data_IF_866005896410
#
_entry.id   IF_866005896410
#
_cell.length_a   1.000
_cell.length_b   1.000
_cell.length_c   1.000
_cell.angle_alpha   90.00
_cell.angle_beta   90.00
_cell.angle_gamma   90.00
#
_symmetry.space_group_name_H-M   'P 1'
#
loop_
_entity.id
_entity.type
_entity.pdbx_description
1 polymer ?
#
# COMPACT_ATOMS: atom_id res chain seq x y z
N UNK A 1 26.23 18.28 -12.39
CA UNK A 1 25.71 17.51 -10.87
C UNK A 1 24.96 18.59 -10.39
N UNK A 2 24.01 18.55 -10.58
CA UNK A 2 22.61 19.18 -9.91
C UNK A 2 21.59 18.70 -10.52
N UNK A 3 20.35 18.61 -9.40
CA UNK A 3 18.90 18.29 -9.97
C UNK A 3 18.37 17.48 -8.76
N UNK A 4 18.30 18.16 -7.89
CA UNK A 4 16.96 17.50 -6.96
C UNK A 4 15.76 16.86 -7.74
N UNK A 5 15.48 16.15 -7.87
CA UNK A 5 14.05 15.98 -8.60
C UNK A 5 13.12 15.40 -7.55
N UNK A 6 13.06 15.84 -6.53
CA UNK A 6 12.37 15.64 -5.22
C UNK A 6 10.89 16.56 -6.08
N UNK A 7 9.96 15.67 -6.36
CA UNK A 7 8.52 16.65 -6.50
C UNK A 7 7.76 17.60 -5.08
N UNK A 8 7.90 16.99 -4.09
CA UNK A 8 8.03 17.79 -2.57
C UNK A 8 8.11 16.81 -1.35
N UNK A 9 8.01 17.39 -0.17
CA UNK A 9 8.42 16.60 1.16
C UNK A 9 6.91 16.33 1.88
N UNK A 10 7.04 15.31 2.23
CA UNK A 10 6.03 14.87 3.68
C UNK A 10 6.41 14.24 4.31
N UNK A 11 5.84 14.33 6.03
CA UNK A 11 5.85 13.92 7.13
C UNK A 11 5.59 12.65 7.27
N UNK A 12 6.35 11.50 7.42
CA UNK A 12 5.95 10.09 7.75
C UNK A 12 6.15 10.26 9.56
N UNK A 13 5.13 9.27 9.81
CA UNK A 13 4.68 9.22 11.65
C UNK A 13 5.21 7.69 11.60
N UNK A 14 6.11 7.99 12.61
CA UNK A 14 6.56 6.12 13.11
C UNK A 14 6.96 6.49 14.54
N UNK A 15 6.68 5.04 15.11
CA UNK A 15 6.19 5.33 16.90
C UNK A 15 7.92 4.78 17.36
N UNK A 16 7.90 5.44 18.48
CA UNK A 16 9.13 5.38 19.19
C UNK A 16 8.76 4.13 20.60
N UNK A 17 9.58 3.35 20.64
CA UNK A 17 9.18 2.18 22.13
C UNK A 17 9.22 3.63 23.30
N UNK A 18 8.59 3.11 24.11
CA UNK A 18 8.56 3.68 25.34
C UNK A 18 9.52 4.14 26.17
N UNK A 19 10.51 4.88 26.67
CA UNK A 19 11.99 5.27 27.53
C UNK A 19 11.90 4.13 28.20
N UNK A 20 11.29 3.65 29.07
CA UNK A 20 11.17 3.15 29.89
C UNK A 20 11.30 1.30 29.58
N UNK A 21 11.20 1.01 28.37
CA UNK A 21 11.81 -0.24 27.81
C UNK A 21 9.84 -1.15 28.13
N UNK A 22 8.97 -0.54 28.72
CA UNK A 22 7.67 -1.12 28.83
C UNK A 22 7.05 -1.60 27.23
N UNK A 23 6.16 -2.71 27.29
CA UNK A 23 4.80 -2.84 26.15
C UNK A 23 4.62 -2.03 25.08
N UNK A 24 4.42 -1.52 24.51
CA UNK A 24 3.84 -0.43 24.06
C UNK A 24 2.17 -1.15 23.92
N UNK A 25 1.29 -0.10 24.21
CA UNK A 25 0.24 0.09 23.87
C UNK A 25 -0.78 0.86 23.50
N UNK A 26 -2.17 1.15 22.88
CA UNK A 26 -2.92 2.61 22.45
C UNK A 26 -4.67 1.65 22.93
N UNK A 27 -4.72 2.53 23.58
CA UNK A 27 -6.25 1.99 24.32
C UNK A 27 -7.21 2.51 23.04
N UNK A 28 -8.11 1.51 22.76
CA UNK A 28 -9.36 1.48 21.72
C UNK A 28 -10.14 2.68 22.28
N UNK A 29 -10.43 2.71 23.33
CA UNK A 29 -11.40 3.38 23.69
C UNK A 29 -10.78 4.66 24.94
N UNK A 30 -11.43 6.10 24.50
CA UNK A 30 -11.27 7.10 24.99
C UNK A 30 -11.94 7.29 26.17
N UNK A 31 -10.71 7.31 27.53
CA UNK A 31 -10.97 8.00 28.61
C UNK A 31 -11.80 8.79 28.93
N UNK A 32 -12.78 8.25 29.99
CA UNK A 32 -14.42 9.30 29.87
C UNK A 32 -14.40 10.02 30.59
N UNK A 33 -13.12 10.43 31.33
CA UNK A 33 -12.76 11.59 32.59
C UNK A 33 -12.03 12.29 31.48
N UNK A 34 -10.41 12.27 30.88
CA UNK A 34 -9.52 13.22 29.69
C UNK A 34 -10.47 13.30 28.92
N UNK A 35 -11.34 12.48 27.66
CA UNK A 35 -11.59 12.40 26.46
C UNK A 35 -10.29 12.31 25.64
N UNK A 36 -9.14 11.79 26.44
CA UNK A 36 -7.78 11.28 25.56
C UNK A 36 -7.71 9.63 25.42
N UNK A 37 -7.32 9.35 24.17
CA UNK A 37 -7.02 7.61 23.99
C UNK A 37 -5.37 7.53 24.54
N UNK A 38 -5.57 6.68 25.51
CA UNK A 38 -4.48 6.83 26.14
C UNK A 38 -3.25 5.58 25.78
N UNK A 39 -1.59 6.08 25.63
CA UNK A 39 -0.96 5.48 24.57
C UNK A 39 0.41 5.75 25.58
N UNK A 40 1.43 4.71 25.73
CA UNK A 40 2.80 4.79 26.06
C UNK A 40 3.66 5.19 25.13
N UNK A 41 3.80 5.03 23.61
CA UNK A 41 4.51 5.42 23.06
C UNK A 41 4.87 6.74 22.29
N UNK A 42 5.69 6.84 21.67
CA UNK A 42 6.35 8.47 21.52
C UNK A 42 6.17 8.47 19.93
N UNK A 43 5.78 10.04 19.83
CA UNK A 43 5.93 9.73 18.02
C UNK A 43 7.13 10.02 17.37
N UNK A 44 7.58 9.51 16.30
CA UNK A 44 8.52 9.89 15.53
C UNK A 44 8.18 10.30 14.45
N UNK A 45 8.51 11.63 13.98
CA UNK A 45 8.24 12.65 12.69
C UNK A 45 9.77 12.67 12.04
N UNK A 46 9.34 11.99 11.02
CA UNK A 46 10.46 12.08 9.40
C UNK A 46 9.78 12.55 8.61
N UNK A 47 10.58 13.96 8.35
CA UNK A 47 10.60 14.68 7.20
C UNK A 47 11.18 14.06 5.45
N UNK A 48 10.13 13.48 4.78
CA UNK A 48 11.08 12.44 3.86
C UNK A 48 10.80 13.15 2.47
N UNK A 49 11.73 13.75 1.99
CA UNK A 49 12.07 13.44 0.43
C UNK A 49 10.65 12.55 -0.31
N UNK A 50 10.04 13.32 -1.42
CA UNK A 50 9.16 11.93 -2.12
C UNK A 50 9.53 12.85 -3.57
N UNK A 51 9.20 11.76 -4.11
CA UNK A 51 10.03 11.67 -6.07
C UNK A 51 8.61 11.51 -7.24
N UNK A 52 8.82 12.10 -8.00
CA UNK A 52 7.79 11.53 -9.30
C UNK A 52 8.68 10.57 -9.85
N UNK A 53 8.30 9.26 -9.57
CA UNK A 53 8.79 8.01 -10.44
C UNK A 53 8.50 7.59 -11.57
N UNK A 54 7.55 8.96 -12.53
CA UNK A 54 6.95 8.28 -13.85
C UNK A 54 8.04 8.52 -14.86
N UNK A 55 8.68 7.24 -15.47
CA UNK A 55 9.70 7.44 -16.70
C UNK A 55 11.00 6.80 -16.25
N UNK A 56 11.03 6.33 -15.05
CA UNK A 56 12.10 5.55 -14.41
C UNK A 56 11.30 4.38 -13.38
N UNK A 57 10.54 3.79 -13.85
CA UNK A 57 9.24 1.97 -13.39
C UNK A 57 10.18 1.18 -12.97
N UNK A 58 10.66 0.98 -14.64
CA UNK A 58 12.00 -0.15 -14.70
C UNK A 58 13.39 -0.23 -13.36
N UNK A 59 12.88 1.18 -12.94
CA UNK A 59 14.54 0.77 -11.69
C UNK A 59 13.74 0.90 -9.81
N UNK A 60 12.83 0.18 -10.06
CA UNK A 60 12.23 -0.18 -8.98
C UNK A 60 11.64 -1.27 -9.10
N UNK A 61 12.40 -2.50 -8.51
CA UNK A 61 12.14 -3.83 -8.58
C UNK A 61 11.72 -4.48 -6.90
N UNK A 62 10.86 -5.54 -6.92
CA UNK A 62 11.20 -6.18 -5.63
C UNK A 62 11.77 -6.60 -4.76
N UNK A 63 13.12 -6.42 -5.18
CA UNK A 63 14.60 -7.04 -4.78
C UNK A 63 14.86 -5.22 -3.77
N UNK A 64 14.59 -4.47 -4.45
CA UNK A 64 15.46 -3.16 -3.84
C UNK A 64 14.28 -1.98 -3.41
N UNK A 65 13.49 -1.95 -4.00
CA UNK A 65 12.17 -1.51 -3.52
C UNK A 65 11.37 -1.90 -2.44
N UNK A 66 10.80 -2.98 -2.32
CA UNK A 66 9.99 -3.92 -2.13
C UNK A 66 8.22 -4.16 -2.67
N UNK A 67 8.30 -3.13 -3.81
CA UNK A 67 7.79 -3.30 -4.92
C UNK A 67 8.13 -3.03 -6.46
N UNK A 68 7.59 -3.40 -7.26
CA UNK A 68 7.53 -3.12 -8.45
C UNK A 68 6.78 -2.79 -9.62
N UNK A 69 6.41 -2.10 -11.02
CA UNK A 69 5.96 -1.95 -11.36
C UNK A 69 5.37 -3.21 -12.47
N UNK A 70 4.32 -3.45 -12.75
CA UNK A 70 3.99 -4.56 -13.34
C UNK A 70 2.78 -3.77 -14.71
N UNK A 71 3.54 -4.34 -16.13
CA UNK A 71 2.57 -4.00 -17.10
C UNK A 71 1.75 -5.14 -17.88
N UNK A 72 0.70 -5.27 -17.66
CA UNK A 72 0.07 -6.35 -18.72
C UNK A 72 -1.40 -5.99 -18.73
N UNK A 73 -1.51 -6.10 -20.10
CA UNK A 73 -3.31 -5.92 -20.76
C UNK A 73 -3.71 -6.70 -20.00
N UNK A 74 -4.98 -6.67 -18.94
CA UNK A 74 -6.06 -7.25 -18.55
C UNK A 74 -6.80 -8.00 -19.86
N UNK A 75 -7.17 -9.42 -19.92
CA UNK A 75 -8.42 -9.49 -21.09
C UNK A 75 -9.61 -9.33 -20.70
N UNK A 76 -10.15 -9.02 -19.24
CA UNK A 76 -11.02 -8.94 -18.33
C UNK A 76 -11.01 -7.29 -18.33
N UNK A 77 -12.06 -6.76 -19.30
CA UNK A 77 -12.61 -5.04 -18.75
C UNK A 77 -13.37 -4.89 -17.68
N UNK A 78 -14.57 -6.05 -17.56
CA UNK A 78 -16.04 -5.83 -16.61
C UNK A 78 -15.87 -6.16 -15.81
N UNK A 79 -14.79 -5.23 -14.42
CA UNK A 79 -14.98 -4.93 -13.44
C UNK A 79 -16.40 -5.04 -11.94
N UNK A 80 -17.03 -5.72 -12.55
CA UNK A 80 -18.96 -5.62 -12.27
C UNK A 80 -19.18 -7.00 -11.25
N UNK A 81 -19.09 -7.95 -11.66
CA UNK A 81 -18.79 -9.01 -11.51
C UNK A 81 -18.09 -9.98 -10.41
N UNK A 82 -18.31 -10.03 -9.36
CA UNK A 82 -17.26 -11.07 -8.57
C UNK A 82 -16.96 -12.54 -9.61
N UNK A 83 -18.16 -13.12 -10.27
CA UNK A 83 -17.66 -14.41 -10.37
C UNK A 83 -16.69 -14.44 -11.40
N UNK A 84 -17.03 -13.33 -12.48
CA UNK A 84 -16.31 -12.80 -13.88
C UNK A 84 -15.02 -12.52 -13.55
N UNK A 85 -14.38 -11.99 -12.65
CA UNK A 85 -13.18 -11.44 -11.46
C UNK A 85 -12.62 -12.61 -11.29
N UNK A 86 -12.99 -13.54 -10.40
CA UNK A 86 -12.41 -14.45 -10.32
C UNK A 86 -12.10 -15.65 -11.25
N UNK A 87 -12.82 -15.66 -12.38
CA UNK A 87 -12.56 -16.56 -12.81
C UNK A 87 -12.13 -16.43 -14.55
N UNK A 88 -11.59 -15.00 -14.80
CA UNK A 88 -10.80 -14.32 -15.60
C UNK A 88 -9.71 -13.47 -15.20
N UNK A 89 -10.29 -12.82 -14.54
CA UNK A 89 -8.69 -11.20 -13.77
C UNK A 89 -7.66 -12.14 -13.21
N UNK A 90 -8.54 -13.17 -12.20
CA UNK A 90 -7.41 -13.80 -11.40
C UNK A 90 -6.43 -14.69 -11.24
N UNK A 91 -6.39 -15.19 -12.47
CA UNK A 91 -5.69 -16.48 -13.33
C UNK A 91 -4.79 -15.36 -13.82
N UNK A 92 -5.14 -14.32 -14.45
CA UNK A 92 -3.95 -13.12 -15.31
C UNK A 92 -2.89 -12.75 -14.40
N UNK A 93 -3.67 -12.00 -12.71
CA UNK A 93 -3.09 -11.56 -11.91
C UNK A 93 -2.14 -12.66 -11.36
N UNK A 94 -2.02 -13.88 -10.87
CA UNK A 94 -1.63 -15.15 -10.61
C UNK A 94 -0.54 -15.04 -11.02
N UNK A 95 -0.70 -15.11 -12.53
CA UNK A 95 0.46 -15.52 -13.66
C UNK A 95 1.18 -14.65 -13.62
N UNK A 96 0.99 -13.48 -13.78
CA UNK A 96 1.43 -11.98 -13.68
C UNK A 96 2.93 -12.07 -12.62
N UNK A 97 2.20 -12.21 -11.42
CA UNK A 97 2.92 -12.08 -10.23
C UNK A 97 3.88 -13.69 -10.10
N UNK A 98 3.40 -15.00 -10.42
CA UNK A 98 4.56 -15.97 -10.65
C UNK A 98 5.82 -15.85 -11.82
N UNK A 99 5.19 -15.05 -12.78
CA UNK A 99 6.41 -14.43 -13.98
C UNK A 99 7.14 -13.65 -13.06
N UNK A 100 6.64 -12.50 -11.92
CA UNK A 100 7.29 -11.53 -12.12
C UNK A 100 8.16 -12.04 -10.42
N UNK A 101 8.00 -13.00 -9.43
CA UNK A 101 8.51 -13.36 -8.47
C UNK A 101 9.50 -14.22 -8.64
N UNK A 102 9.45 -15.20 -9.60
CA UNK A 102 9.54 -16.65 -10.15
C UNK A 102 8.45 -17.76 -8.91
N UNK A 103 7.70 -17.66 -8.40
CA UNK A 103 7.32 -18.03 -7.21
C UNK A 103 6.77 -18.93 -7.55
N UNK A 104 6.63 -20.59 -7.21
CA UNK A 104 5.85 -21.93 -7.99
C UNK A 104 4.16 -21.61 -7.68
N UNK A 105 3.74 -20.93 -6.48
CA UNK A 105 2.42 -20.23 -6.27
C UNK A 105 1.92 -18.98 -5.88
N UNK A 106 1.07 -18.47 -6.24
CA UNK A 106 0.13 -17.23 -5.72
C UNK A 106 -0.99 -17.66 -5.64
N UNK A 107 -1.57 -16.90 -4.89
CA UNK A 107 -3.14 -16.77 -4.06
C UNK A 107 -3.67 -15.76 -3.91
N UNK A 108 -4.98 -15.65 -4.12
CA UNK A 108 -5.42 -14.11 -3.75
C UNK A 108 -6.46 -14.47 -2.60
N UNK A 109 -6.18 -13.72 -1.76
CA UNK A 109 -7.05 -14.03 -0.46
C UNK A 109 -8.24 -12.99 -0.21
N UNK A 110 -8.46 -11.78 -0.76
CA UNK A 110 -9.28 -10.76 -1.01
C UNK A 110 -9.00 -9.86 -1.89
N UNK A 111 -10.47 -9.16 -2.37
CA UNK A 111 -10.28 -8.29 -2.98
C UNK A 111 -11.33 -7.53 -3.26
N UNK A 112 -11.10 -5.88 -3.29
CA UNK A 112 -12.37 -5.02 -2.97
C UNK A 112 -13.21 -4.57 -3.97
N UNK A 113 -14.07 -4.81 -4.72
CA UNK A 113 -14.86 -4.31 -5.88
C UNK A 113 -14.79 -2.95 -5.02
N UNK A 114 -15.11 -1.81 -5.90
CA UNK A 114 -15.79 -0.62 -5.50
C UNK A 114 -16.16 0.17 -7.01
N UNK A 115 -17.82 -0.41 -6.96
CA UNK A 115 -18.60 0.40 -7.56
C UNK A 115 -18.77 1.89 -7.74
N UNK A 116 -18.13 2.54 -8.78
CA UNK A 116 -18.77 4.19 -8.60
C UNK A 116 -20.12 4.27 -8.81
N UNK A 117 -20.78 4.71 -7.72
CA UNK A 117 -22.32 5.15 -8.41
C UNK A 117 -22.11 6.25 -9.21
N UNK A 118 -22.74 5.36 -10.81
CA UNK A 118 -23.15 6.48 -11.80
C UNK A 118 -23.87 7.39 -11.38
N UNK A 119 -23.71 8.50 -11.01
CA UNK A 119 -24.84 9.95 -11.17
C UNK A 119 -25.61 10.13 -12.79
N UNK A 120 -25.98 9.55 -12.48
CA UNK A 120 -26.99 10.42 -14.17
C UNK A 120 -27.36 11.63 -13.59
N UNK A 121 -27.08 12.57 -13.98
CA UNK A 121 -27.18 14.26 -14.68
C UNK A 121 -28.30 14.06 -15.36
#
# INVERSE_FOLDING_TARGET
>A
MSSDNYATTGALNYSLAPPDGSRPYHNINVDSVTGERARNWMDDHHVVNIENVRGSEDQYTLDNAGFQFGRQVSKHTRFVDDKEIKQEYYPECVELIKKATGASSAVIFDHTMQEHPTVFG
#
